data_IF_966478870487
#
_entry.id   IF_966478870487
#
_cell.length_a   1.000
_cell.length_b   1.000
_cell.length_c   1.000
_cell.angle_alpha   90.00
_cell.angle_beta   90.00
_cell.angle_gamma   90.00
#
_symmetry.space_group_name_H-M   'P 1'
#
loop_
_entity.id
_entity.type
_entity.pdbx_description
1 polymer ?
#
# COMPACT_ATOMS: atom_id res chain seq x y z
N UNK A 1 -1.73 24.17 -10.42
CA UNK A 1 -2.13 25.41 -11.21
C UNK A 1 -3.61 24.90 -12.14
N UNK A 2 -4.65 25.77 -12.36
CA UNK A 2 -5.84 25.37 -13.10
C UNK A 2 -5.70 25.73 -14.38
N UNK A 3 -5.36 24.87 -14.87
CA UNK A 3 -5.06 24.89 -16.80
C UNK A 3 -6.28 24.83 -17.07
N UNK A 4 -7.77 24.08 -16.82
CA UNK A 4 -9.00 24.45 -17.62
C UNK A 4 -9.26 25.57 -17.21
N UNK A 5 -8.88 27.01 -16.90
CA UNK A 5 -9.53 28.06 -16.78
C UNK A 5 -8.73 29.06 -17.65
N UNK A 6 -8.00 28.66 -18.32
CA UNK A 6 -6.97 29.55 -19.16
C UNK A 6 -6.94 29.53 -20.98
N UNK A 7 -6.73 30.22 -21.74
CA UNK A 7 -7.04 30.37 -22.94
C UNK A 7 -5.73 29.18 -23.46
N UNK A 8 -6.33 28.28 -24.63
CA UNK A 8 -5.66 27.05 -25.49
C UNK A 8 -4.02 27.39 -25.57
N UNK A 9 -3.99 28.97 -26.50
CA UNK A 9 -2.73 29.48 -26.72
C UNK A 9 -1.95 29.34 -25.59
N UNK A 10 -2.37 30.05 -24.44
CA UNK A 10 -1.79 30.68 -23.08
C UNK A 10 -0.81 29.67 -22.55
N UNK A 11 -2.07 28.11 -22.55
CA UNK A 11 -1.35 26.66 -22.01
C UNK A 11 -0.32 26.51 -22.76
N UNK A 12 -0.45 26.49 -24.52
CA UNK A 12 0.40 25.91 -24.95
C UNK A 12 1.68 26.66 -25.16
N UNK A 13 1.72 28.02 -25.00
CA UNK A 13 3.48 28.71 -24.45
C UNK A 13 3.76 28.45 -22.98
N UNK A 14 2.62 28.64 -21.77
CA UNK A 14 3.34 27.67 -20.81
C UNK A 14 4.26 26.44 -20.77
N UNK A 15 3.70 25.83 -21.10
CA UNK A 15 4.44 24.56 -21.88
C UNK A 15 4.91 24.22 -22.59
N UNK A 16 5.28 24.94 -23.19
CA UNK A 16 6.47 25.16 -24.28
C UNK A 16 6.21 24.20 -25.59
N UNK A 17 4.71 24.04 -25.67
CA UNK A 17 3.87 22.54 -26.83
C UNK A 17 3.59 23.56 -28.08
N UNK A 18 3.65 23.08 -29.11
CA UNK A 18 3.03 23.25 -30.30
C UNK A 18 1.86 22.82 -30.56
N UNK A 19 1.19 23.45 -31.20
CA UNK A 19 -0.54 22.87 -31.68
C UNK A 19 -0.29 21.42 -32.05
N UNK A 20 1.02 21.02 -32.97
CA UNK A 20 0.92 20.02 -33.29
C UNK A 20 1.74 18.93 -32.40
N UNK A 21 2.07 19.35 -31.26
CA UNK A 21 2.27 18.61 -30.43
C UNK A 21 3.77 19.07 -29.88
N UNK A 22 4.65 17.70 -29.79
CA UNK A 22 5.78 17.64 -29.29
C UNK A 22 6.79 17.24 -29.79
N UNK A 23 8.55 17.07 -30.52
CA UNK A 23 9.02 16.42 -31.01
C UNK A 23 9.57 15.10 -30.36
N UNK A 24 9.98 14.40 -30.48
CA UNK A 24 10.35 13.12 -30.25
C UNK A 24 11.73 13.32 -29.38
N UNK A 25 12.55 14.07 -29.54
CA UNK A 25 13.50 14.86 -28.91
C UNK A 25 13.22 15.72 -27.46
N UNK A 26 12.27 16.48 -27.77
CA UNK A 26 11.65 16.73 -26.48
C UNK A 26 10.93 16.26 -25.80
N UNK A 27 10.16 15.15 -25.98
CA UNK A 27 9.45 13.70 -25.57
C UNK A 27 10.53 13.04 -24.63
N UNK A 28 11.71 12.77 -25.15
CA UNK A 28 12.88 11.92 -24.39
C UNK A 28 13.28 12.51 -23.53
N UNK A 29 13.86 14.25 -23.69
CA UNK A 29 14.16 15.14 -22.50
C UNK A 29 13.03 15.28 -21.31
N UNK A 30 12.14 15.32 -21.58
CA UNK A 30 11.28 15.54 -20.45
C UNK A 30 10.82 13.96 -19.73
N UNK A 31 10.65 13.31 -20.61
CA UNK A 31 10.93 11.85 -19.64
C UNK A 31 12.47 11.32 -18.78
N UNK A 32 13.55 12.09 -19.21
CA UNK A 32 14.71 12.06 -18.70
C UNK A 32 14.37 12.92 -17.12
N UNK A 33 14.35 14.25 -17.55
CA UNK A 33 13.90 14.88 -16.25
C UNK A 33 12.51 14.81 -15.66
N UNK A 34 11.41 14.39 -16.05
CA UNK A 34 10.50 14.08 -15.11
C UNK A 34 10.02 12.95 -14.99
N UNK A 35 10.80 11.72 -15.47
CA UNK A 35 10.23 10.32 -15.31
C UNK A 35 9.19 9.99 -16.71
N UNK A 36 9.01 8.83 -16.47
CA UNK A 36 7.69 8.27 -17.20
C UNK A 36 6.33 8.48 -16.34
N UNK A 37 5.19 8.70 -17.06
CA UNK A 37 3.91 9.22 -16.52
C UNK A 37 3.42 7.51 -16.25
N UNK A 38 4.30 6.98 -15.47
CA UNK A 38 3.29 5.61 -14.49
C UNK A 38 3.34 5.79 -13.44
N UNK A 39 2.20 5.18 -12.42
CA UNK A 39 2.48 5.12 -11.32
C UNK A 39 2.69 4.09 -10.63
N UNK A 40 3.73 4.46 -9.94
CA UNK A 40 4.94 3.49 -8.88
C UNK A 40 3.59 2.86 -8.57
N UNK A 41 4.06 1.63 -8.35
CA UNK A 41 3.13 0.46 -8.08
C UNK A 41 3.70 0.03 -6.67
N UNK A 42 2.97 0.88 -5.72
CA UNK A 42 3.84 0.52 -3.81
C UNK A 42 4.14 -1.01 -4.12
N UNK A 43 5.25 -1.02 -3.22
CA UNK A 43 5.76 -2.46 -3.54
C UNK A 43 4.76 -3.36 -2.59
N UNK A 44 4.82 -4.48 -3.40
CA UNK A 44 3.80 -5.55 -2.76
C UNK A 44 4.18 -5.70 -1.45
N UNK A 45 3.92 -5.60 -0.45
CA UNK A 45 3.98 -5.96 1.12
C UNK A 45 4.54 -7.55 0.98
N UNK A 46 5.19 -7.90 1.74
CA UNK A 46 5.27 -9.71 1.72
C UNK A 46 4.49 -10.27 3.19
N UNK A 47 4.45 -11.70 2.77
CA UNK A 47 3.35 -12.16 3.66
C UNK A 47 4.18 -12.24 4.86
N UNK A 48 5.46 -12.05 5.17
CA UNK A 48 6.09 -12.07 6.14
C UNK A 48 5.88 -10.47 6.68
N UNK A 49 6.05 -9.87 5.91
CA UNK A 49 5.65 -8.51 6.23
C UNK A 49 4.62 -7.78 7.34
N UNK A 50 3.36 -8.65 6.41
CA UNK A 50 2.33 -7.91 6.69
C UNK A 50 1.72 -9.01 7.87
N UNK A 51 2.58 -10.11 8.58
CA UNK A 51 2.64 -10.94 9.94
C UNK A 51 3.11 -9.98 10.88
N UNK A 52 4.21 -9.72 10.53
CA UNK A 52 4.86 -8.50 11.57
C UNK A 52 4.25 -7.51 11.78
N UNK A 53 3.69 -6.64 10.66
CA UNK A 53 2.66 -5.41 10.99
C UNK A 53 1.48 -5.87 11.80
N UNK A 54 0.78 -6.63 11.85
CA UNK A 54 0.07 -7.38 12.55
C UNK A 54 0.32 -7.43 14.45
N UNK A 55 1.84 -7.64 14.56
CA UNK A 55 1.89 -7.86 15.82
C UNK A 55 2.32 -6.32 16.41
N UNK A 56 2.00 -5.17 16.11
CA UNK A 56 1.88 -4.31 16.35
C UNK A 56 0.90 -3.80 16.83
N UNK A 57 -0.33 -4.22 16.35
CA UNK A 57 -2.13 -4.09 16.85
C UNK A 57 -1.93 -4.28 18.18
N UNK A 58 -2.79 -3.56 18.65
CA UNK A 58 -2.86 -2.97 19.83
C UNK A 58 -3.97 -4.58 20.26
N UNK A 59 -4.40 -4.45 19.51
CA UNK A 59 -5.66 -5.78 19.74
C UNK A 59 -4.74 -7.40 19.79
N UNK A 60 -3.95 -7.55 18.87
CA UNK A 60 -3.10 -8.69 19.09
C UNK A 60 -2.04 -8.52 20.11
N UNK A 61 -1.43 -7.95 20.45
CA UNK A 61 -0.91 -7.53 21.70
C UNK A 61 -1.63 -7.51 22.73
N UNK A 62 -2.79 -7.40 22.90
CA UNK A 62 -3.23 -7.74 24.46
C UNK A 62 -3.99 -9.68 24.47
N UNK A 63 -4.14 -9.86 23.41
CA UNK A 63 -4.44 -11.59 22.99
C UNK A 63 -3.09 -12.10 23.48
N UNK A 64 -2.25 -11.76 22.86
CA UNK A 64 -0.65 -12.30 23.32
C UNK A 64 -0.12 -12.44 24.55
N UNK A 65 -0.42 -11.30 25.38
CA UNK A 65 -0.34 -11.49 27.02
C UNK A 65 -1.13 -12.08 27.56
N UNK A 66 -2.77 -12.35 27.13
CA UNK A 66 -3.88 -13.20 27.68
C UNK A 66 -3.37 -14.57 27.46
N UNK A 67 -2.74 -14.52 26.39
CA UNK A 67 -2.08 -16.26 25.78
C UNK A 67 -1.69 -16.78 26.68
N UNK A 68 0.12 -15.52 27.03
CA UNK A 68 1.31 -15.93 28.03
C UNK A 68 0.38 -16.47 29.34
N UNK A 69 -0.68 -15.55 30.03
CA UNK A 69 -1.27 -15.75 31.20
C UNK A 69 -1.58 -17.18 31.50
N UNK A 70 -2.34 -17.31 30.46
CA UNK A 70 -3.11 -19.06 30.34
C UNK A 70 -2.35 -19.72 30.32
N UNK A 71 -0.88 -19.83 29.65
CA UNK A 71 0.27 -20.67 29.88
C UNK A 71 0.50 -20.74 31.26
N UNK A 72 1.01 -19.48 31.80
CA UNK A 72 1.15 -19.59 33.16
C UNK A 72 0.25 -20.23 34.51
N UNK A 73 -1.01 -20.14 34.05
CA UNK A 73 -2.09 -21.06 34.82
C UNK A 73 -2.66 -22.34 34.72
N UNK A 74 -1.67 -22.97 33.30
CA UNK A 74 -1.44 -24.26 32.93
C UNK A 74 -3.37 -24.79 32.09
N UNK A 75 -4.01 -23.47 31.73
CA UNK A 75 -4.63 -23.86 31.06
C UNK A 75 -4.85 -23.76 29.49
N UNK A 76 -4.02 -24.87 29.05
CA UNK A 76 -3.94 -24.95 27.10
C UNK A 76 -5.14 -24.96 26.83
N UNK A 77 -6.20 -25.17 27.38
CA UNK A 77 -7.75 -25.24 26.44
C UNK A 77 -7.56 -23.52 25.50
N UNK A 78 -7.87 -22.63 26.57
CA UNK A 78 -7.74 -21.21 26.75
C UNK A 78 -6.74 -20.75 25.98
N UNK A 79 -5.08 -21.30 25.69
CA UNK A 79 -4.36 -20.91 24.95
C UNK A 79 -4.36 -21.34 23.87
N UNK A 80 -5.30 -22.52 23.40
CA UNK A 80 -5.06 -23.02 22.06
C UNK A 80 -6.71 -21.91 21.30
N UNK A 81 -7.44 -21.33 21.97
CA UNK A 81 -8.32 -21.22 21.44
C UNK A 81 -8.09 -19.88 20.78
N UNK A 82 -6.95 -19.07 21.78
CA UNK A 82 -6.32 -17.72 21.33
C UNK A 82 -5.45 -17.74 20.45
N UNK A 83 -4.39 -19.05 20.33
CA UNK A 83 -3.72 -19.57 19.19
C UNK A 83 -4.87 -19.36 17.91
N UNK A 84 -5.86 -20.00 17.56
CA UNK A 84 -6.32 -20.06 17.02
C UNK A 84 -7.08 -18.76 15.87
N UNK A 85 -7.80 -17.88 16.77
CA UNK A 85 -7.92 -16.32 16.89
C UNK A 85 -7.08 -15.82 16.04
N UNK A 86 -5.54 -15.95 16.45
CA UNK A 86 -4.39 -14.93 16.33
C UNK A 86 -4.31 -15.71 14.96
N UNK A 87 -4.52 -16.91 14.62
CA UNK A 87 -4.24 -17.72 13.24
C UNK A 87 -5.15 -17.12 11.90
N UNK A 88 -6.43 -17.29 12.72
CA UNK A 88 -7.73 -16.53 11.70
C UNK A 88 -7.20 -15.01 11.32
N UNK A 89 -7.22 -14.51 12.45
CA UNK A 89 -6.77 -13.06 11.83
C UNK A 89 -5.35 -12.83 11.06
N UNK A 90 -4.64 -13.34 10.86
CA UNK A 90 -3.72 -13.73 10.08
C UNK A 90 -4.21 -13.84 8.56
N UNK A 91 -5.15 -14.93 8.58
CA UNK A 91 -4.88 -15.30 7.42
C UNK A 91 -5.74 -14.39 6.71
N UNK A 92 -6.79 -13.62 7.57
CA UNK A 92 -7.77 -12.64 6.96
C UNK A 92 -7.12 -11.67 6.36
N UNK A 93 -6.08 -10.81 7.03
CA UNK A 93 -5.53 -9.78 6.85
C UNK A 93 -5.20 -10.34 5.41
N UNK A 94 -4.15 -11.55 5.52
CA UNK A 94 -3.87 -11.63 4.00
C UNK A 94 -4.62 -11.67 2.99
N UNK A 95 -5.82 -12.58 3.24
CA UNK A 95 -6.73 -12.97 1.79
C UNK A 95 -7.44 -10.79 1.76
N UNK A 96 -7.32 -10.13 2.62
CA UNK A 96 -8.02 -8.62 2.40
C UNK A 96 -6.92 -8.08 1.82
N UNK A 97 -5.41 -8.27 1.63
CA UNK A 97 -4.49 -7.33 1.25
C UNK A 97 -4.97 -7.98 -0.56
N UNK A 98 -4.94 -9.21 -0.86
CA UNK A 98 -5.21 -9.84 -1.87
C UNK A 98 -5.88 -9.31 -2.60
N UNK A 99 -7.36 -8.75 -2.09
CA UNK A 99 -8.53 -8.28 -2.68
C UNK A 99 -8.11 -6.78 -3.48
N UNK A 100 -7.45 -6.27 -1.92
CA UNK A 100 -7.13 -4.97 -1.76
C UNK A 100 -6.09 -4.16 -3.85
N UNK A 101 -5.03 -5.30 -3.48
CA UNK A 101 -4.46 -4.93 -4.75
C UNK A 101 -4.95 -5.33 -5.96
N UNK A 102 -6.33 -6.15 -5.95
CA UNK A 102 -6.97 -6.40 -7.27
C UNK A 102 -7.90 -5.37 -7.57
N UNK A 103 -8.00 -4.60 -7.31
CA UNK A 103 -8.61 -3.20 -7.48
C UNK A 103 -7.66 -2.43 -8.63
#
# INVERSE_FOLDING_TARGET
MNYYQQEKEAVLEQLNVDANGLSTQEVKRRQESEGLNEIEQEKKKSIASLFFDSFKDAMVIILLIAAIVQVLLGDYIETIVIMIVLIMNAVISVVQTKKQKAH
#
